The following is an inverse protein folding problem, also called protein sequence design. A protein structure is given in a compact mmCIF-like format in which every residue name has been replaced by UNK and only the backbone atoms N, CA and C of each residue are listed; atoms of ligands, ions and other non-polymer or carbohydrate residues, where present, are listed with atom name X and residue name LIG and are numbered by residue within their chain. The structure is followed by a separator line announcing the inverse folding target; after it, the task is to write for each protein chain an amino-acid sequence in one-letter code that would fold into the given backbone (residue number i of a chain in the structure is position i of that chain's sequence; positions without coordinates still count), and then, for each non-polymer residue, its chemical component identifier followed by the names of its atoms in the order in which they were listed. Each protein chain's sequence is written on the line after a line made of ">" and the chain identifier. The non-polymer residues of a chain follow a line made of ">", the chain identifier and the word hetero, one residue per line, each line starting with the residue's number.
data_IF_035181847576
#
_entry.id   IF_035181847576
#
_cell.length_a   1.000
_cell.length_b   1.000
_cell.length_c   1.000
_cell.angle_alpha   90.00
_cell.angle_beta   90.00
_cell.angle_gamma   90.00
#
_symmetry.space_group_name_H-M   'P 1'
#
loop_
_entity.id
_entity.type
_entity.pdbx_description
1 polymer ?
#
# COMPACT_ATOMS: atom_id res chain seq x y z
N UNK A 1 -24.67 -29.59 -20.01
CA UNK A 1 -23.96 -29.68 -19.11
C UNK A 1 -23.09 -28.41 -18.89
N UNK A 2 -23.27 -27.63 -18.23
CA UNK A 2 -22.54 -25.98 -18.13
C UNK A 2 -21.49 -26.69 -17.53
N UNK A 3 -20.45 -25.98 -17.80
CA UNK A 3 -18.64 -26.57 -17.19
C UNK A 3 -18.52 -25.22 -16.43
N UNK A 4 -18.43 -25.70 -14.61
CA UNK A 4 -18.16 -24.47 -14.44
C UNK A 4 -16.80 -24.42 -14.30
N UNK A 5 -16.57 -22.71 -14.46
CA UNK A 5 -15.64 -22.63 -14.19
C UNK A 5 -14.82 -22.65 -12.77
N UNK A 6 -13.53 -23.19 -12.47
CA UNK A 6 -12.89 -23.11 -11.45
C UNK A 6 -12.14 -22.05 -11.24
N UNK A 7 -12.41 -21.11 -10.55
CA UNK A 7 -11.65 -20.33 -9.71
C UNK A 7 -10.49 -20.67 -9.15
N UNK A 8 -8.87 -19.99 -9.47
CA UNK A 8 -8.22 -20.58 -9.38
C UNK A 8 -7.76 -19.79 -8.24
N UNK A 9 -7.04 -20.36 -7.17
CA UNK A 9 -6.62 -20.16 -5.93
C UNK A 9 -5.62 -18.47 -5.97
N UNK A 10 -5.84 -17.77 -4.89
CA UNK A 10 -4.49 -16.42 -5.19
C UNK A 10 -3.63 -17.24 -4.55
N UNK A 11 -2.47 -16.87 -5.86
CA UNK A 11 -1.00 -17.40 -5.11
C UNK A 11 0.16 -16.71 -4.21
N UNK A 12 -0.25 -15.43 -3.68
CA UNK A 12 -0.06 -14.25 -3.02
C UNK A 12 -1.23 -13.37 -1.91
N UNK A 13 -0.64 -13.17 -0.54
CA UNK A 13 -1.84 -12.24 0.21
C UNK A 13 -2.08 -11.37 -0.71
N UNK A 14 -1.47 -10.55 -1.61
CA UNK A 14 -1.68 -9.18 -1.97
C UNK A 14 -2.57 -9.73 -3.47
N UNK A 15 -2.75 -10.97 -4.06
CA UNK A 15 -3.49 -10.70 -5.39
C UNK A 15 -5.28 -11.12 -4.42
N UNK A 16 -5.30 -11.76 -3.53
CA UNK A 16 -6.51 -11.91 -2.29
C UNK A 16 -7.05 -10.81 -2.22
N UNK A 17 -6.25 -9.86 -1.70
CA UNK A 17 -6.74 -8.26 -1.46
C UNK A 17 -7.09 -7.36 -2.47
N UNK A 18 -6.66 -7.89 -3.67
CA UNK A 18 -7.29 -6.62 -5.21
C UNK A 18 -8.95 -6.99 -5.62
N UNK A 19 -8.90 -8.04 -4.60
CA UNK A 19 -10.42 -8.31 -5.53
C UNK A 19 -11.48 -7.69 -4.76
N UNK A 20 -11.48 -7.04 -3.29
CA UNK A 20 -12.62 -6.78 -2.64
C UNK A 20 -12.85 -4.89 -2.90
N UNK A 21 -13.86 -4.27 -3.09
CA UNK A 21 -14.14 -3.25 -2.80
C UNK A 21 -14.42 -2.42 -1.69
N UNK A 22 -13.23 -2.64 -1.02
CA UNK A 22 -13.24 -1.92 0.88
C UNK A 22 -13.77 -0.60 0.66
N UNK A 23 -14.88 -0.25 0.05
CA UNK A 23 -15.59 1.43 0.04
C UNK A 23 -16.27 1.43 1.08
N UNK A 24 -16.03 2.33 1.92
CA UNK A 24 -16.92 2.15 3.09
C UNK A 24 -18.37 3.06 2.32
N UNK A 25 -19.92 3.14 2.37
CA UNK A 25 -20.98 2.98 1.69
C UNK A 25 -21.72 4.06 2.44
N UNK A 26 -22.28 4.97 2.03
CA UNK A 26 -23.00 6.08 3.04
C UNK A 26 -24.08 5.10 3.27
N UNK A 27 -24.21 5.33 4.74
CA UNK A 27 -25.68 4.96 5.43
C UNK A 27 -26.19 5.78 6.60
N UNK A 28 -27.46 5.68 6.42
CA UNK A 28 -28.01 6.80 7.34
C UNK A 28 -27.89 6.07 9.29
N UNK A 29 -27.69 4.39 9.28
CA UNK A 29 -27.22 3.34 10.11
C UNK A 29 -25.88 3.28 9.92
N UNK A 30 -24.99 2.92 11.15
CA UNK A 30 -23.75 2.03 11.15
C UNK A 30 -24.20 0.36 11.96
N UNK A 31 -24.40 -0.21 10.92
CA UNK A 31 -24.09 -1.19 11.17
C UNK A 31 -23.33 -2.35 11.49
N UNK A 32 -22.77 -2.62 12.71
CA UNK A 32 -21.75 -3.69 13.19
C UNK A 32 -21.35 -4.26 11.62
N UNK A 33 -20.40 -3.81 10.81
CA UNK A 33 -19.71 -4.84 10.05
C UNK A 33 -18.27 -5.27 10.28
N UNK A 34 -18.01 -6.59 9.76
CA UNK A 34 -16.84 -7.12 10.37
C UNK A 34 -15.48 -6.38 9.22
N UNK A 35 -14.51 -5.70 9.42
CA UNK A 35 -13.96 -5.15 8.62
C UNK A 35 -12.57 -5.51 9.28
N UNK A 36 -12.55 -6.45 9.97
CA UNK A 36 -11.42 -6.98 10.58
C UNK A 36 -10.69 -7.45 9.32
N UNK A 37 -10.79 -7.63 7.94
CA UNK A 37 -10.44 -8.31 7.25
C UNK A 37 -9.87 -7.36 5.82
N UNK A 38 -10.25 -6.34 6.23
CA UNK A 38 -10.05 -4.71 5.36
C UNK A 38 -8.71 -4.77 5.04
N UNK A 39 -7.47 -4.02 4.11
CA UNK A 39 -6.44 -3.89 4.10
C UNK A 39 -6.03 -2.52 4.54
N UNK A 40 -5.04 -2.61 5.17
CA UNK A 40 -3.85 -1.61 5.43
C UNK A 40 -4.75 -0.48 6.30
N UNK A 41 -5.29 0.99 6.06
CA UNK A 41 -5.56 1.39 7.30
C UNK A 41 -7.60 1.46 7.37
N UNK A 42 -8.18 1.09 6.44
CA UNK A 42 -9.61 0.32 6.68
C UNK A 42 -9.56 -0.74 7.48
N UNK A 43 -8.51 -1.35 7.69
CA UNK A 43 -8.29 -2.62 8.54
C UNK A 43 -9.31 -2.28 9.75
N UNK A 44 -10.40 -3.32 10.65
CA UNK A 44 -10.84 -2.67 11.87
C UNK A 44 -11.78 -0.96 11.82
N UNK A 45 -12.18 -0.63 10.67
CA UNK A 45 -13.03 -0.03 10.44
C UNK A 45 -13.91 0.67 11.74
N UNK A 46 -14.62 -0.60 11.78
CA UNK A 46 -15.92 -0.81 13.16
C UNK A 46 -15.45 -0.37 14.55
N UNK A 47 -14.49 -0.42 14.57
CA UNK A 47 -13.54 0.67 15.99
C UNK A 47 -13.80 2.06 16.01
N UNK A 48 -13.87 2.55 14.89
CA UNK A 48 -13.67 4.31 14.81
C UNK A 48 -15.01 4.59 15.29
N UNK A 49 -14.87 5.60 15.92
CA UNK A 49 -16.01 6.61 16.52
C UNK A 49 -16.43 7.18 15.10
N UNK A 50 -18.21 6.59 14.58
CA UNK A 50 -18.91 7.66 14.01
C UNK A 50 -19.60 9.31 14.24
N UNK A 51 -19.00 10.45 13.59
CA UNK A 51 -19.54 10.98 13.91
C UNK A 51 -21.20 11.56 12.76
N UNK A 52 -20.47 11.16 11.80
CA UNK A 52 -21.90 10.88 10.41
C UNK A 52 -21.88 10.03 9.36
N UNK A 53 -22.79 9.21 9.65
CA UNK A 53 -22.89 7.94 8.71
C UNK A 53 -23.02 8.31 6.95
N UNK A 54 -23.72 9.61 6.73
CA UNK A 54 -23.86 10.09 5.52
C UNK A 54 -23.25 10.93 5.12
N UNK A 55 -22.83 10.74 4.16
CA UNK A 55 -21.71 11.71 2.52
C UNK A 55 -22.48 11.12 1.47
N UNK A 56 -21.91 12.47 0.45
CA UNK A 56 -21.79 12.00 -1.09
C UNK A 56 -20.34 11.54 -1.45
N UNK A 57 -20.62 10.36 -2.29
CA UNK A 57 -19.39 9.84 -2.54
C UNK A 57 -18.60 10.26 -3.85
N UNK A 58 -17.81 10.99 -3.62
CA UNK A 58 -16.95 11.40 -4.87
C UNK A 58 -16.21 10.68 -5.75
N UNK A 59 -16.93 9.89 -6.88
CA UNK A 59 -15.72 9.69 -7.91
C UNK A 59 -14.63 9.71 -8.23
N UNK A 60 -13.39 10.38 -7.66
CA UNK A 60 -12.66 10.82 -7.58
C UNK A 60 -11.54 10.63 -6.61
N UNK A 61 -10.51 9.50 -7.34
CA UNK A 61 -9.16 8.79 -6.33
C UNK A 61 -9.61 7.06 -6.25
N UNK A 62 -8.49 6.37 -5.53
CA UNK A 62 -8.89 5.14 -4.87
C UNK A 62 -8.30 4.59 -4.22
N UNK A 63 -8.66 3.35 -3.55
CA UNK A 63 -8.24 2.64 -2.27
C UNK A 63 -6.59 2.50 -3.00
N UNK A 64 -5.92 2.35 -1.59
CA UNK A 64 -4.11 2.18 -2.10
C UNK A 64 -3.74 1.12 -2.86
N UNK A 65 -4.44 -0.26 -2.53
CA UNK A 65 -4.30 -1.66 -3.30
C UNK A 65 -4.81 -1.64 -4.51
N UNK A 66 -5.43 -1.07 -4.93
CA UNK A 66 -6.11 -0.34 -6.34
C UNK A 66 -5.92 1.01 -7.18
N UNK A 67 -4.64 1.34 -6.72
CA UNK A 67 -4.06 2.42 -7.42
C UNK A 67 -3.51 1.59 -8.85
N UNK A 68 -3.66 2.28 -9.95
CA UNK A 68 -2.60 2.33 -11.10
C UNK A 68 -1.28 2.30 -11.09
N UNK A 69 0.02 1.55 -11.39
CA UNK A 69 1.11 1.66 -11.53
C UNK A 69 1.81 2.51 -11.02
N UNK A 70 1.25 3.58 -11.91
CA UNK A 70 2.50 4.75 -11.85
C UNK A 70 2.01 5.53 -10.87
N UNK A 71 0.47 5.56 -10.44
CA UNK A 71 0.02 6.27 -9.13
C UNK A 71 0.55 5.14 -7.61
N UNK A 72 0.59 4.35 -7.82
CA UNK A 72 1.05 3.29 -6.90
C UNK A 72 2.72 3.61 -6.91
N UNK A 73 3.53 3.63 -7.53
CA UNK A 73 4.89 3.72 -7.88
C UNK A 73 5.30 5.45 -7.10
N UNK A 74 4.15 6.31 -7.20
CA UNK A 74 4.55 7.77 -6.73
C UNK A 74 3.92 8.01 -5.06
N UNK A 75 3.62 6.68 -4.70
CA UNK A 75 3.33 7.00 -3.42
C UNK A 75 3.92 5.52 -2.30
N UNK A 76 4.87 5.00 -3.14
CA UNK A 76 5.38 3.28 -2.82
C UNK A 76 6.15 3.82 -1.86
N UNK A 77 6.84 2.74 -0.97
CA UNK A 77 7.34 2.50 -0.37
C UNK A 77 7.96 1.32 0.40
N UNK A 78 9.50 1.07 -0.43
CA UNK A 78 10.21 0.00 -0.66
C UNK A 78 10.92 -0.67 1.06
N UNK A 79 10.54 -1.59 1.85
CA UNK A 79 10.97 -2.17 2.63
C UNK A 79 12.66 -3.12 2.54
N UNK A 80 13.68 -2.31 1.94
CA UNK A 80 14.62 -2.63 1.73
C UNK A 80 15.73 -3.40 2.46
N UNK A 81 16.25 -4.66 2.26
CA UNK A 81 17.47 -5.34 2.77
C UNK A 81 18.50 -4.62 2.17
N UNK A 82 19.01 -3.66 2.79
CA UNK A 82 20.30 -3.27 2.77
C UNK A 82 21.70 -4.26 2.85
N UNK A 83 22.73 -4.85 1.61
CA UNK A 83 23.24 -4.71 1.58
C UNK A 83 24.47 -4.87 2.43
N UNK A 84 25.28 -5.68 2.96
CA UNK A 84 26.55 -5.07 3.69
C UNK A 84 27.71 -4.34 2.45
N UNK A 85 28.43 -2.83 3.18
CA UNK A 85 29.42 -2.78 2.09
C UNK A 85 28.78 -1.81 1.28
N UNK A 86 27.94 -1.19 0.77
CA UNK A 86 27.24 0.35 -0.01
C UNK A 86 27.12 0.80 0.84
N UNK A 87 27.40 2.02 0.95
CA UNK A 87 26.53 3.20 2.10
C UNK A 87 25.07 3.08 1.87
N UNK A 88 24.52 3.92 2.55
CA UNK A 88 22.93 3.82 2.11
C UNK A 88 22.24 4.95 1.20
N UNK A 89 23.58 6.15 0.50
CA UNK A 89 22.71 6.66 0.00
C UNK A 89 23.25 6.36 -1.74
N UNK A 90 24.52 5.06 -1.60
CA UNK A 90 24.53 4.43 -2.62
C UNK A 90 23.03 3.53 -3.65
N UNK A 91 22.93 2.87 -2.39
CA UNK A 91 21.26 1.87 -2.81
C UNK A 91 20.08 2.41 -2.66
N UNK A 92 19.98 3.69 -2.69
CA UNK A 92 18.61 4.83 -2.69
C UNK A 92 19.17 4.88 -4.30
N UNK A 93 20.47 5.40 -4.53
CA UNK A 93 20.78 6.08 -5.69
C UNK A 93 20.44 5.01 -7.26
N UNK A 94 20.62 3.95 -6.65
CA UNK A 94 20.38 2.52 -7.88
C UNK A 94 19.34 2.00 -7.53
N UNK A 95 18.17 2.26 -6.61
CA UNK A 95 16.54 1.90 -6.48
C UNK A 95 15.96 3.61 -7.52
N UNK A 96 16.36 4.44 -7.32
CA UNK A 96 16.44 6.05 -8.45
C UNK A 96 16.24 5.34 -9.40
N UNK A 97 17.58 4.12 -10.13
CA UNK A 97 17.92 4.21 -11.39
C UNK A 97 17.16 3.54 -11.96
N UNK A 98 16.91 2.60 -11.13
CA UNK A 98 16.11 1.21 -11.59
C UNK A 98 14.61 1.59 -11.61
N UNK A 99 14.01 2.39 -11.05
CA UNK A 99 12.87 2.61 -11.06
C UNK A 99 12.52 3.84 -11.84
N UNK A 100 13.30 4.34 -12.32
CA UNK A 100 13.06 5.66 -12.72
C UNK A 100 12.14 6.73 -11.98
N UNK A 101 12.65 6.70 -11.00
CA UNK A 101 12.10 7.83 -10.41
C UNK A 101 12.61 9.50 -9.97
N UNK A 102 11.61 10.48 -9.43
CA UNK A 102 11.89 11.87 -9.45
C UNK A 102 12.53 12.12 -8.13
N UNK A 103 12.30 11.30 -6.95
CA UNK A 103 11.98 11.59 -5.61
C UNK A 103 12.83 10.09 -5.20
N UNK A 104 13.63 9.95 -4.44
CA UNK A 104 13.57 9.20 -3.41
C UNK A 104 14.24 9.34 -2.14
N UNK A 105 13.64 8.76 -1.04
CA UNK A 105 14.50 9.11 0.49
C UNK A 105 14.58 7.71 1.44
N UNK A 106 15.01 8.09 2.50
CA UNK A 106 15.67 6.68 3.14
C UNK A 106 15.15 6.95 4.60
N UNK A 107 14.81 5.63 5.68
CA UNK A 107 14.24 5.88 7.02
C UNK A 107 15.64 6.38 8.22
N UNK A 108 16.73 6.51 7.27
CA UNK A 108 17.85 6.56 8.52
C UNK A 108 19.19 6.82 7.74
N UNK A 109 20.28 6.90 8.01
CA UNK A 109 21.62 6.12 7.21
C UNK A 109 22.55 5.12 8.13
N UNK A 110 22.38 3.90 7.56
CA UNK A 110 22.78 2.60 7.95
C UNK A 110 24.71 3.08 7.38
N UNK A 111 25.45 2.49 8.18
CA UNK A 111 26.90 2.67 8.00
C UNK A 111 26.96 1.78 6.84
N UNK A 112 28.33 1.34 5.86
CA UNK A 112 28.43 0.51 4.78
C UNK A 112 28.28 -0.58 5.77
N UNK A 113 29.02 -0.86 6.62
CA UNK A 113 29.18 -2.80 6.81
C UNK A 113 27.64 -2.38 7.82
N UNK A 114 26.79 -2.16 7.51
CA UNK A 114 25.58 -2.57 8.47
C UNK A 114 24.36 -3.49 7.28
N UNK A 115 23.99 -4.43 7.85
CA UNK A 115 22.94 -4.87 6.73
C UNK A 115 21.23 -4.62 7.53
N UNK A 116 20.57 -4.74 6.91
CA UNK A 116 19.43 -4.76 7.22
C UNK A 116 18.01 -3.65 6.58
N UNK A 117 16.80 -3.82 7.58
CA UNK A 117 16.01 -2.79 6.77
C UNK A 117 16.44 -1.18 6.92
N UNK A 118 16.28 -1.39 5.84
CA UNK A 118 16.53 0.49 5.06
C UNK A 118 14.91 0.49 4.13
N UNK A 119 13.78 1.38 4.99
CA UNK A 119 12.98 1.50 4.38
C UNK A 119 13.54 2.98 2.98
N UNK A 120 12.66 2.15 1.88
CA UNK A 120 13.25 3.05 0.83
C UNK A 120 11.80 4.29 0.07
N UNK A 121 11.50 5.52 0.61
CA UNK A 121 10.39 6.15 0.08
C UNK A 121 10.48 6.94 -1.35
N UNK A 122 9.72 6.24 -2.45
CA UNK A 122 9.67 6.83 -3.79
C UNK A 122 8.70 8.40 -3.44
N UNK A 123 8.81 9.30 -4.21
CA UNK A 123 8.30 10.16 -4.73
C UNK A 123 7.63 11.17 -3.73
N UNK A 124 6.44 10.62 -3.76
CA UNK A 124 5.66 11.56 -3.29
C UNK A 124 5.45 10.97 -0.88
N UNK A 125 5.96 9.39 -1.39
CA UNK A 125 6.03 8.79 0.18
C UNK A 125 7.29 9.27 0.87
N UNK A 126 8.11 10.32 0.14
CA UNK A 126 9.38 11.23 0.66
C UNK A 126 8.91 12.27 2.25
N UNK A 127 7.70 12.58 1.97
CA UNK A 127 6.80 13.51 2.93
C UNK A 127 6.24 13.15 3.97
N UNK A 128 6.89 11.71 4.19
CA UNK A 128 6.91 10.72 5.69
C UNK A 128 7.83 10.76 6.63
#
# INVERSE_FOLDING_TARGET
>A
MAKTKKEAAPATTADAQKSTDCVIKPSSVSPPIDTSKWPLLLKNYDRLNVRTGHYTPLPFGCSPLNRPLDQHLLYGVCNLDKPVNPSSHEVVAWIKRILKCEKTGHSGTLDPKVSGCLLVCLNRATRL
#
